data_IF_491778290906
#
_entry.id   IF_491778290906
#
_cell.length_a   1.000
_cell.length_b   1.000
_cell.length_c   1.000
_cell.angle_alpha   90.00
_cell.angle_beta   90.00
_cell.angle_gamma   90.00
#
_symmetry.space_group_name_H-M   'P 1'
#
loop_
_entity.id
_entity.type
_entity.pdbx_description
1 polymer ?
#
# COMPACT_ATOMS: atom_id res chain seq x y z
N UNK A 1 -10.39 17.03 -8.05
CA UNK A 1 -10.27 16.00 -7.06
C UNK A 1 -10.90 14.71 -7.30
N UNK A 2 -9.83 13.77 -8.19
CA UNK A 2 -10.18 11.99 -8.36
C UNK A 2 -10.94 11.41 -7.41
N UNK A 3 -9.63 10.92 -6.33
CA UNK A 3 -10.14 10.34 -5.44
C UNK A 3 -11.64 10.66 -4.55
N UNK A 4 -12.60 9.76 -4.45
CA UNK A 4 -13.48 9.95 -3.77
C UNK A 4 -13.22 9.32 -2.35
N UNK A 5 -13.62 10.37 -1.61
CA UNK A 5 -13.37 10.40 -0.13
C UNK A 5 -14.50 9.38 0.28
N UNK A 6 -15.74 9.11 0.22
CA UNK A 6 -16.90 8.84 0.64
C UNK A 6 -17.14 8.10 -0.42
N UNK A 7 -16.85 6.84 -0.71
CA UNK A 7 -17.74 5.79 -1.65
C UNK A 7 -18.94 5.64 -1.62
N UNK A 8 -19.79 5.28 -2.47
CA UNK A 8 -21.13 4.87 -2.58
C UNK A 8 -21.06 3.18 -1.83
N UNK A 9 -21.83 2.70 -1.10
CA UNK A 9 -21.88 1.46 -0.65
C UNK A 9 -22.39 0.31 -1.81
N UNK A 10 -21.50 -0.57 -2.04
CA UNK A 10 -21.80 -1.50 -2.93
C UNK A 10 -22.54 -2.77 -2.32
N UNK A 11 -23.11 -3.90 -3.20
CA UNK A 11 -23.25 -5.20 -2.94
C UNK A 11 -22.31 -5.86 -3.13
N UNK A 12 -22.11 -6.89 -2.54
CA UNK A 12 -21.49 -7.93 -2.22
C UNK A 12 -21.39 -9.09 -3.07
N UNK A 13 -22.80 -9.44 -3.57
CA UNK A 13 -23.15 -10.42 -4.78
C UNK A 13 -23.02 -9.83 -5.63
N UNK A 14 -23.34 -8.69 -6.32
CA UNK A 14 -23.01 -8.35 -7.49
C UNK A 14 -21.55 -7.85 -7.79
N UNK A 15 -20.93 -7.34 -6.94
CA UNK A 15 -19.13 -7.28 -6.91
C UNK A 15 -18.64 -8.97 -7.42
N UNK A 16 -19.14 -10.06 -6.58
CA UNK A 16 -18.66 -11.12 -6.82
C UNK A 16 -18.48 -11.51 -8.43
N UNK A 17 -20.33 -11.14 -8.98
CA UNK A 17 -20.45 -11.58 -10.34
C UNK A 17 -20.17 -10.69 -11.34
N UNK A 18 -19.43 -9.35 -10.88
CA UNK A 18 -18.79 -8.53 -11.75
C UNK A 18 -17.61 -9.22 -11.63
N UNK A 19 -16.47 -9.58 -10.97
CA UNK A 19 -15.16 -9.85 -10.63
C UNK A 19 -15.27 -11.00 -11.47
N UNK A 20 -16.29 -11.99 -10.96
CA UNK A 20 -16.09 -13.13 -12.33
C UNK A 20 -16.29 -13.39 -14.01
N UNK A 21 -17.45 -11.73 -14.26
CA UNK A 21 -17.68 -11.88 -15.51
C UNK A 21 -16.81 -10.99 -16.60
N UNK A 22 -16.05 -9.87 -15.45
CA UNK A 22 -15.22 -8.99 -16.52
C UNK A 22 -13.47 -9.26 -16.77
N UNK A 23 -13.06 -10.07 -16.09
CA UNK A 23 -11.66 -10.98 -16.49
C UNK A 23 -10.78 -10.44 -15.57
N UNK A 24 -11.10 -10.05 -14.11
CA UNK A 24 -10.54 -9.60 -13.04
C UNK A 24 -9.16 -11.21 -13.11
N UNK A 25 -9.99 -12.47 -12.82
CA UNK A 25 -9.30 -13.40 -12.64
C UNK A 25 -8.27 -13.91 -14.07
N UNK A 26 -8.34 -12.91 -15.21
CA UNK A 26 -7.51 -13.30 -16.05
C UNK A 26 -6.15 -13.09 -15.85
N UNK A 27 -5.88 -11.79 -14.57
CA UNK A 27 -4.67 -11.38 -14.16
C UNK A 27 -4.46 -11.67 -12.65
N UNK A 28 -5.33 -11.71 -11.84
CA UNK A 28 -5.38 -12.21 -10.38
C UNK A 28 -5.92 -13.43 -10.16
N UNK A 29 -5.34 -13.80 -9.02
CA UNK A 29 -5.97 -14.87 -8.22
C UNK A 29 -7.19 -14.26 -7.03
N UNK A 30 -7.95 -14.63 -7.14
CA UNK A 30 -9.48 -14.11 -6.28
C UNK A 30 -9.84 -15.20 -5.65
N UNK A 31 -9.74 -15.63 -4.53
CA UNK A 31 -10.52 -15.97 -3.66
C UNK A 31 -9.77 -17.78 -3.22
N UNK A 32 -10.02 -18.25 -2.52
CA UNK A 32 -9.05 -19.33 -1.21
C UNK A 32 -8.77 -20.74 -2.66
N UNK A 33 -7.77 -21.25 -2.39
CA UNK A 33 -7.71 -22.24 -3.46
C UNK A 33 -7.22 -21.90 -4.94
N UNK A 34 -7.25 -21.03 -5.80
CA UNK A 34 -7.53 -20.98 -6.76
C UNK A 34 -5.50 -20.71 -7.08
N UNK A 35 -4.82 -20.54 -6.46
CA UNK A 35 -3.58 -20.31 -6.65
C UNK A 35 -3.20 -21.48 -7.68
N UNK A 36 -2.83 -22.54 -7.23
CA UNK A 36 -2.79 -23.78 -7.89
C UNK A 36 -3.67 -24.15 -8.98
N UNK A 37 -4.75 -23.63 -9.23
CA UNK A 37 -5.42 -23.77 -10.75
C UNK A 37 -4.88 -23.09 -11.16
N UNK A 38 -4.52 -21.87 -11.13
CA UNK A 38 -4.14 -20.32 -11.66
C UNK A 38 -3.04 -20.71 -12.62
N UNK A 39 -3.10 -21.20 -14.18
CA UNK A 39 -1.99 -21.22 -14.77
C UNK A 39 -1.22 -19.98 -14.94
N UNK A 40 -0.13 -19.62 -16.00
CA UNK A 40 0.76 -18.78 -16.00
C UNK A 40 0.12 -17.20 -16.11
N UNK A 41 -1.04 -17.06 -16.45
CA UNK A 41 -1.47 -15.54 -16.67
C UNK A 41 -1.52 -15.51 -15.86
N UNK A 42 -2.60 -15.70 -14.84
CA UNK A 42 -3.01 -15.32 -13.29
C UNK A 42 -1.93 -14.73 -12.34
N UNK A 43 -0.79 -14.59 -13.19
CA UNK A 43 0.19 -14.19 -12.30
C UNK A 43 0.58 -12.90 -12.08
N UNK A 44 0.39 -12.30 -13.63
CA UNK A 44 0.44 -11.24 -13.68
C UNK A 44 0.25 -9.60 -13.01
N UNK A 45 -0.87 -9.47 -12.10
CA UNK A 45 -1.77 -9.14 -11.21
C UNK A 45 -0.81 -9.38 -9.60
N UNK A 46 -0.98 -8.83 -8.63
CA UNK A 46 -1.17 -9.40 -7.27
C UNK A 46 -2.19 -10.15 -6.28
N UNK A 47 -1.95 -11.52 -6.49
CA UNK A 47 -2.93 -11.52 -5.67
C UNK A 47 -4.53 -11.49 -4.52
N UNK A 48 -5.22 -11.45 -4.49
CA UNK A 48 -6.18 -10.72 -4.00
C UNK A 48 -7.37 -11.76 -2.48
N UNK A 49 -5.96 -12.60 -2.30
CA UNK A 49 -7.24 -13.64 -1.56
C UNK A 49 -7.06 -12.89 -0.17
N UNK A 50 -6.17 -12.17 0.29
CA UNK A 50 -6.16 -11.39 1.00
C UNK A 50 -6.39 -9.80 1.30
N UNK A 51 -6.81 -9.16 0.43
CA UNK A 51 -6.83 -8.05 0.09
C UNK A 51 -7.38 -7.31 1.31
N UNK A 52 -8.63 -7.49 1.65
CA UNK A 52 -9.05 -6.51 2.56
C UNK A 52 -8.26 -6.84 4.13
N UNK A 53 -7.50 -7.39 3.82
CA UNK A 53 -6.41 -7.28 5.47
C UNK A 53 -5.15 -5.87 4.82
N UNK A 54 -4.83 -5.90 3.51
CA UNK A 54 -4.17 -5.26 3.11
C UNK A 54 -4.21 -3.38 3.11
N UNK A 55 -5.58 -3.12 2.54
CA UNK A 55 -6.17 -2.20 2.42
C UNK A 55 -7.12 -1.18 2.85
N UNK A 56 -8.01 -0.57 2.56
CA UNK A 56 -8.93 0.19 2.62
C UNK A 56 -9.98 0.15 1.57
N UNK A 57 -11.33 0.03 1.93
CA UNK A 57 -12.50 -0.16 0.94
C UNK A 57 -12.51 0.97 -0.28
N UNK A 58 -12.09 2.09 0.25
CA UNK A 58 -11.87 3.56 -0.71
C UNK A 58 -10.66 3.51 -1.51
N UNK A 59 -9.49 3.13 -0.73
CA UNK A 59 -8.28 2.95 -1.60
C UNK A 59 -9.14 1.62 -2.92
N UNK A 60 -9.65 0.51 -2.71
CA UNK A 60 -9.84 -0.12 -3.64
C UNK A 60 -10.74 0.29 -4.73
N UNK A 61 -11.85 1.13 -4.18
CA UNK A 61 -12.46 1.76 -5.02
C UNK A 61 -11.89 2.58 -6.22
N UNK A 62 -11.28 3.46 -5.53
CA UNK A 62 -10.76 4.17 -6.34
C UNK A 62 -9.91 3.83 -7.35
N UNK A 63 -9.13 2.61 -6.90
CA UNK A 63 -7.89 1.87 -7.88
C UNK A 63 -8.48 1.32 -9.19
N UNK A 64 -9.95 0.34 -8.70
CA UNK A 64 -10.42 0.02 -9.60
C UNK A 64 -11.42 0.61 -10.83
N UNK A 65 -11.57 2.29 -10.38
CA UNK A 65 -12.43 2.87 -11.40
C UNK A 65 -10.97 3.57 -12.16
N UNK A 66 -9.89 3.62 -12.05
CA UNK A 66 -9.01 4.14 -13.15
C UNK A 66 -7.41 3.84 -12.58
N UNK A 67 -6.73 2.77 -12.38
CA UNK A 67 -6.09 2.46 -12.17
C UNK A 67 -4.66 3.10 -12.60
N UNK A 68 -4.69 3.78 -13.38
CA UNK A 68 -3.12 4.79 -14.07
C UNK A 68 -3.36 5.90 -14.18
N UNK A 69 -4.79 6.64 -13.02
CA UNK A 69 -3.94 7.64 -12.67
C UNK A 69 -3.41 8.04 -11.62
N UNK A 70 -3.29 6.39 -10.84
CA UNK A 70 -1.93 6.47 -9.45
C UNK A 70 -0.93 5.69 -9.83
N UNK A 71 -1.02 4.72 -10.99
CA UNK A 71 0.07 4.33 -11.54
C UNK A 71 -0.19 4.36 -13.09
N UNK A 72 1.08 5.44 -14.03
CA UNK A 72 0.80 5.41 -15.55
C UNK A 72 1.23 4.51 -16.36
N UNK A 73 1.88 3.58 -15.74
CA UNK A 73 3.01 2.48 -15.97
C UNK A 73 2.44 0.88 -15.88
N UNK A 74 1.15 1.02 -15.21
CA UNK A 74 0.41 -0.04 -14.37
C UNK A 74 0.14 -0.66 -15.90
N UNK A 75 -0.04 -2.43 -16.06
CA UNK A 75 -0.73 -2.95 -16.91
C UNK A 75 -2.07 -3.60 -16.47
N UNK A 76 -2.49 -2.99 -14.97
CA UNK A 76 -4.44 -3.30 -14.86
C UNK A 76 -4.95 -1.74 -16.17
N UNK A 77 -6.08 -2.68 -16.74
CA UNK A 77 -6.64 -1.94 -17.33
C UNK A 77 -7.90 -0.83 -17.15
N UNK A 78 -8.07 0.11 -17.45
CA UNK A 78 -8.80 0.86 -17.04
C UNK A 78 -10.53 0.04 -17.45
N UNK A 79 -11.25 -0.81 -16.97
CA UNK A 79 -12.19 -1.31 -17.67
C UNK A 79 -13.48 -0.44 -17.76
N UNK A 80 -13.37 0.55 -17.50
CA UNK A 80 -14.63 1.66 -17.42
C UNK A 80 -15.97 1.91 -17.01
N UNK A 81 -15.75 1.08 -15.39
CA UNK A 81 -16.82 0.19 -14.58
C UNK A 81 -17.56 2.00 -14.23
N UNK A 82 -18.90 1.91 -13.90
CA UNK A 82 -19.37 2.89 -13.43
C UNK A 82 -18.78 2.96 -11.84
N UNK A 83 -19.66 3.97 -10.99
CA UNK A 83 -18.72 4.47 -9.74
C UNK A 83 -20.14 3.14 -8.98
N UNK A 84 -20.84 2.91 -9.28
CA UNK A 84 -21.64 1.79 -8.14
C UNK A 84 -21.30 0.39 -8.60
N UNK A 85 -20.31 -0.01 -9.83
CA UNK A 85 -19.85 -1.48 -10.53
C UNK A 85 -18.67 -1.26 -9.70
N UNK A 86 -17.71 -0.54 -9.07
CA UNK A 86 -16.37 0.21 -8.88
C UNK A 86 -16.76 0.14 -7.19
N UNK A 87 -17.87 0.23 -6.64
CA UNK A 87 -18.39 0.16 -5.04
C UNK A 87 -18.85 -1.64 -4.94
N UNK A 88 -19.66 -2.29 -5.53
CA UNK A 88 -19.77 -3.22 -5.62
C UNK A 88 -18.40 -4.39 -5.63
N UNK A 89 -17.72 -4.58 -6.29
CA UNK A 89 -16.65 -4.91 -6.75
C UNK A 89 -15.14 -4.91 -5.69
N UNK A 90 -15.59 -3.42 -5.01
CA UNK A 90 -14.56 -3.02 -3.37
C UNK A 90 -15.09 -3.81 -2.59
N UNK A 91 -16.47 -3.75 -2.77
CA UNK A 91 -17.04 -4.18 -1.59
C UNK A 91 -16.97 -5.70 -0.96
N UNK A 92 -17.01 -6.44 -2.73
CA UNK A 92 -16.62 -7.87 -2.69
C UNK A 92 -15.06 -8.08 -2.25
N UNK A 93 -14.41 -7.56 -2.61
CA UNK A 93 -13.20 -7.77 -2.33
C UNK A 93 -12.76 -7.51 -1.05
N UNK A 94 -13.01 -6.54 -0.15
CA UNK A 94 -13.31 -6.26 1.02
C UNK A 94 -13.78 -7.48 2.17
N UNK A 95 -14.38 -8.52 1.62
CA UNK A 95 -14.69 -9.85 1.91
C UNK A 95 -13.47 -10.65 2.00
N UNK A 96 -12.76 -10.44 1.15
CA UNK A 96 -11.42 -11.42 1.05
C UNK A 96 -10.30 -11.36 2.07
N UNK A 97 -10.50 -11.73 3.20
CA UNK A 97 -9.61 -11.64 3.90
C UNK A 97 -9.16 -13.42 4.60
N UNK A 98 -8.13 -13.24 5.19
CA UNK A 98 -7.45 -14.37 5.91
C UNK A 98 -7.33 -14.07 7.41
N UNK A 99 -8.16 -15.07 8.07
CA UNK A 99 -8.06 -15.44 9.44
C UNK A 99 -6.78 -14.64 10.26
N UNK A 100 -6.82 -14.00 10.97
CA UNK A 100 -5.57 -13.45 11.73
C UNK A 100 -4.55 -12.42 11.00
N UNK A 101 -5.24 -12.37 9.82
CA UNK A 101 -4.32 -11.30 8.99
C UNK A 101 -4.49 -10.03 8.92
N UNK A 102 -5.74 -9.40 9.68
CA UNK A 102 -5.55 -8.52 10.25
C UNK A 102 -4.18 -7.69 10.77
N UNK A 103 -3.33 -7.32 10.77
CA UNK A 103 -2.28 -6.67 10.96
C UNK A 103 -2.83 -5.33 11.85
N UNK A 104 -2.71 -6.19 13.53
CA UNK A 104 -2.99 -5.31 14.57
C UNK A 104 -2.32 -3.90 14.09
N UNK A 105 -2.93 -3.22 13.92
CA UNK A 105 -2.68 -1.60 14.04
C UNK A 105 -1.57 -1.25 14.91
N UNK A 106 -0.08 -1.50 14.84
CA UNK A 106 0.54 -1.38 15.85
C UNK A 106 0.51 0.04 16.46
N UNK A 107 0.57 0.30 17.07
CA UNK A 107 -0.38 1.43 18.46
C UNK A 107 0.96 1.99 18.77
N UNK A 108 1.72 2.89 18.33
CA UNK A 108 3.01 3.33 19.04
C UNK A 108 2.76 4.61 20.02
N UNK A 109 3.11 5.17 21.41
CA UNK A 109 3.00 5.56 22.37
C UNK A 109 3.92 7.09 21.86
N UNK A 110 3.66 8.19 22.31
CA UNK A 110 4.91 9.16 21.80
C UNK A 110 6.09 9.37 22.85
N UNK A 111 6.22 8.38 23.52
CA UNK A 111 7.50 8.07 24.43
C UNK A 111 8.27 6.74 23.14
N UNK A 112 7.69 5.60 22.71
CA UNK A 112 8.41 4.68 22.69
C UNK A 112 9.05 5.35 20.74
N UNK A 113 8.24 6.12 20.28
CA UNK A 113 8.54 7.16 18.83
C UNK A 113 10.24 8.00 18.96
N UNK A 114 9.72 8.55 20.30
CA UNK A 114 10.59 9.66 20.59
C UNK A 114 12.08 8.85 21.37
N UNK A 115 12.07 7.40 21.86
CA UNK A 115 13.06 6.96 22.29
C UNK A 115 13.75 6.36 20.83
N UNK A 116 13.22 5.93 19.76
CA UNK A 116 13.41 5.21 18.60
C UNK A 116 14.18 6.49 17.87
N UNK A 117 13.47 7.43 17.91
CA UNK A 117 14.10 8.78 17.02
C UNK A 117 15.41 8.93 17.55
N UNK A 118 15.35 9.21 18.72
CA UNK A 118 16.93 9.86 19.48
C UNK A 118 17.81 8.94 19.32
N UNK A 119 17.18 7.45 19.35
CA UNK A 119 18.58 6.58 18.71
C UNK A 119 19.03 6.71 17.51
N UNK A 120 18.24 6.62 16.51
CA UNK A 120 18.38 7.42 14.84
C UNK A 120 19.39 8.02 15.15
N UNK A 121 18.78 10.00 15.99
CA UNK A 121 19.59 11.00 15.75
C UNK A 121 21.37 11.23 16.69
N UNK A 122 21.28 10.10 17.70
CA UNK A 122 22.35 9.81 18.47
C UNK A 122 23.48 8.88 17.55
N UNK A 123 23.58 8.30 16.07
CA UNK A 123 24.05 8.21 15.85
C UNK A 123 24.93 9.14 14.73
N UNK A 124 24.46 10.52 14.41
CA UNK A 124 25.01 11.49 13.53
C UNK A 124 25.29 12.55 14.41
N UNK A 125 24.37 12.86 15.88
CA UNK A 125 25.19 13.96 16.39
C UNK A 125 25.01 14.25 17.81
N UNK A 126 25.90 14.45 18.89
CA UNK A 126 26.01 14.85 20.23
C UNK A 126 24.53 14.68 20.73
N UNK A 127 24.59 13.69 21.86
CA UNK A 127 23.42 13.83 22.47
C UNK A 127 22.30 14.73 23.09
N UNK A 128 22.79 15.85 23.52
CA UNK A 128 21.64 17.19 23.77
C UNK A 128 20.95 17.93 22.85
N UNK A 129 22.01 17.58 21.41
CA UNK A 129 21.06 18.05 20.47
C UNK A 129 20.20 17.16 19.54
N UNK A 130 20.31 15.81 19.99
CA UNK A 130 19.61 14.74 19.32
C UNK A 130 18.44 14.96 19.97
N UNK A 131 18.21 14.90 21.58
CA UNK A 131 17.36 15.17 22.23
C UNK A 131 16.16 16.84 21.87
N UNK A 132 17.01 17.70 21.82
CA UNK A 132 16.27 19.32 21.36
C UNK A 132 15.68 19.17 20.34
N UNK A 133 16.40 18.19 19.11
CA UNK A 133 15.81 18.14 17.98
C UNK A 133 14.25 17.41 18.34
N UNK A 134 14.22 16.14 18.68
CA UNK A 134 13.39 15.45 18.96
C UNK A 134 12.14 16.25 19.81
N UNK A 135 12.22 16.84 21.09
CA UNK A 135 11.73 17.68 21.82
C UNK A 135 11.40 18.96 20.90
N UNK A 136 11.57 19.16 19.61
CA UNK A 136 11.22 19.99 19.14
C UNK A 136 10.02 19.44 17.83
N UNK A 137 9.59 18.42 17.79
CA UNK A 137 8.81 17.78 16.98
C UNK A 137 7.31 17.57 17.77
N UNK A 138 6.38 17.99 17.08
CA UNK A 138 4.94 17.44 17.29
C UNK A 138 4.43 15.89 17.37
N UNK A 139 3.91 15.41 17.97
CA UNK A 139 3.90 13.57 18.44
C UNK A 139 4.14 13.21 16.76
N UNK A 140 2.93 14.45 15.51
CA UNK A 140 2.92 13.36 14.21
C UNK A 140 3.81 13.61 13.15
N UNK A 141 4.97 14.89 13.19
CA UNK A 141 5.62 15.22 13.10
C UNK A 141 7.25 13.97 13.54
N UNK A 142 6.77 13.40 14.36
CA UNK A 142 8.07 12.27 14.95
C UNK A 142 7.77 11.18 14.75
N UNK A 143 6.52 10.49 14.38
CA UNK A 143 6.24 9.31 13.61
C UNK A 143 6.84 9.94 11.88
N UNK A 144 6.44 10.78 11.46
CA UNK A 144 6.90 10.81 9.83
C UNK A 144 8.43 10.85 9.97
N UNK A 145 9.58 11.82 10.64
CA UNK A 145 10.81 11.79 11.24
C UNK A 145 11.17 10.22 11.37
N UNK A 146 10.67 9.31 11.70
CA UNK A 146 11.02 8.21 11.88
C UNK A 146 10.82 7.26 11.02
N UNK A 147 9.44 7.22 10.54
CA UNK A 147 9.46 6.78 9.21
C UNK A 147 10.38 7.01 7.96
N UNK A 148 10.59 8.65 7.95
CA UNK A 148 11.88 8.75 7.19
C UNK A 148 13.01 8.28 7.38
N UNK A 149 13.27 7.91 8.49
CA UNK A 149 14.94 7.12 8.88
C UNK A 149 14.78 5.43 8.61
N UNK A 150 13.66 5.14 9.08
CA UNK A 150 13.59 4.14 8.71
C UNK A 150 13.31 3.25 7.66
N UNK A 151 13.13 4.52 6.28
CA UNK A 151 13.00 3.99 5.22
C UNK A 151 14.29 4.03 4.68
N UNK A 152 15.02 4.88 4.88
CA UNK A 152 16.40 5.61 4.51
C UNK A 152 17.13 4.22 5.21
N UNK A 153 16.85 3.57 6.55
CA UNK A 153 17.87 2.89 6.85
C UNK A 153 17.82 1.31 6.08
N UNK A 154 16.25 1.01 5.89
CA UNK A 154 16.41 -0.16 5.01
C UNK A 154 16.48 -0.13 3.07
N UNK A 155 17.15 1.28 3.25
CA UNK A 155 16.60 1.31 1.65
C UNK A 155 15.66 0.99 0.93
N UNK A 156 14.19 1.19 1.05
CA UNK A 156 13.14 0.99 0.73
C UNK A 156 13.02 1.76 -0.78
N UNK A 157 13.65 2.85 -1.24
CA UNK A 157 13.63 4.13 -2.02
C UNK A 157 14.19 2.96 -3.47
N UNK A 158 15.53 2.52 -2.93
CA UNK A 158 15.82 0.84 -4.07
C UNK A 158 15.24 0.94 -4.42
N UNK A 159 13.88 0.33 -4.55
CA UNK A 159 12.99 -1.20 -5.06
C UNK A 159 11.37 0.00 -5.57
N UNK A 160 11.53 1.32 -4.71
CA UNK A 160 10.20 1.81 -4.47
C UNK A 160 10.45 3.40 -4.57
N UNK A 161 9.63 3.71 -5.55
CA UNK A 161 9.54 5.71 -5.99
C UNK A 161 8.67 6.04 -4.43
N UNK A 162 9.01 6.69 -3.90
CA UNK A 162 9.05 7.41 -2.44
C UNK A 162 9.20 8.91 -2.63
N UNK A 163 8.54 9.78 -2.65
CA UNK A 163 7.66 10.95 -2.75
C UNK A 163 9.20 11.42 -1.18
N UNK A 164 10.30 12.23 -1.66
CA UNK A 164 10.97 12.72 -0.70
C UNK A 164 12.12 12.33 -1.00
N UNK A 165 12.44 10.94 -1.43
CA UNK A 165 13.94 10.15 -1.67
C UNK A 165 13.77 9.99 -3.65
N UNK A 166 13.76 11.16 -4.41
CA UNK A 166 14.00 11.25 -5.44
C UNK A 166 15.60 11.08 -6.36
N UNK A 167 16.05 11.82 -5.22
CA UNK A 167 17.56 11.94 -5.00
C UNK A 167 18.59 11.08 -4.31
N UNK A 168 18.14 9.76 -3.01
CA UNK A 168 18.37 8.98 -2.37
C UNK A 168 18.69 8.24 -3.77
N UNK A 169 20.68 7.75 -3.34
CA UNK A 169 21.39 7.08 -3.93
C UNK A 169 20.74 5.74 -3.96
N UNK A 170 20.70 4.85 -5.05
CA UNK A 170 20.59 3.39 -4.99
C UNK A 170 21.37 2.57 -4.02
N UNK A 171 21.14 1.71 -3.63
CA UNK A 171 21.99 0.76 -2.22
C UNK A 171 22.67 -0.38 -3.40
N UNK A 172 22.41 -0.56 -4.61
CA UNK A 172 22.67 -1.68 -5.59
C UNK A 172 23.45 -1.01 -6.85
N UNK A 173 24.80 -1.59 -7.24
CA UNK A 173 25.34 -0.92 -8.69
C UNK A 173 24.32 -1.00 -9.73
N UNK A 174 24.72 -0.54 -10.74
CA UNK A 174 23.35 -0.87 -11.79
C UNK A 174 23.81 -1.67 -12.34
N UNK A 175 23.42 -3.04 -13.11
CA UNK A 175 23.98 -3.92 -13.59
C UNK A 175 23.33 -3.60 -15.40
N UNK A 176 22.85 -2.60 -15.89
CA UNK A 176 22.39 -2.80 -17.45
C UNK A 176 24.18 -2.15 -17.87
N UNK A 177 24.65 -1.60 -17.09
CA UNK A 177 26.20 -0.90 -17.58
C UNK A 177 27.24 -2.08 -17.47
N UNK A 178 27.85 -2.79 -18.68
CA UNK A 178 28.76 -3.45 -18.89
C UNK A 178 29.81 -2.69 -19.88
#
# INVERSE_FOLDING_TARGET
EFAVKTPPKGDVQAGEKIVKAIGCQGCHVVGEGTREAAGPRRTFGQPLENIGNKTTYEWVFNWVRDPKHYNPATYMPNLRLSDQQAADIATYLMTLKQAGGDAAKATFTDNQVSDVLLAYYKASMPFEQARAQVAKLEPQDKQVALGQRVISRYGCFSCHDIKGFEKAQSIGTDLSEE
#
